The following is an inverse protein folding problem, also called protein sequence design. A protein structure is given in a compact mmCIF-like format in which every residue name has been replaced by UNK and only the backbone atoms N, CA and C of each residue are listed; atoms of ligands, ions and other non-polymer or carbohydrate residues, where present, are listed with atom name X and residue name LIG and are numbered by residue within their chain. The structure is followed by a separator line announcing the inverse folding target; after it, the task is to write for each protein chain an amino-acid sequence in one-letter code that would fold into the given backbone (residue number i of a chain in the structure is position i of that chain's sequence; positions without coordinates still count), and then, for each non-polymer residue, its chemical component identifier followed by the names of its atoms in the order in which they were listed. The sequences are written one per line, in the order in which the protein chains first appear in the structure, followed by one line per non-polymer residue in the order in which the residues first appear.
data_IF_428372837359
#
_entry.id   IF_428372837359
#
_cell.length_a   1.000
_cell.length_b   1.000
_cell.length_c   1.000
_cell.angle_alpha   90.00
_cell.angle_beta   90.00
_cell.angle_gamma   90.00
#
_symmetry.space_group_name_H-M   'P 1'
#
loop_
_entity.id
_entity.type
_entity.pdbx_description
1 polymer ?
#
# COMPACT_ATOMS: atom_id res chain seq x y z
N UNK A 1 -9.87 -1.39 18.70
CA UNK A 1 -8.50 -1.31 17.57
C UNK A 1 -9.19 -1.35 16.22
N UNK A 2 -8.42 -0.16 15.68
CA UNK A 2 -9.21 0.43 14.16
C UNK A 2 -7.91 -0.54 13.20
N UNK A 3 -8.76 -1.65 12.42
CA UNK A 3 -8.05 -2.04 11.80
C UNK A 3 -7.64 -1.72 10.51
N UNK A 4 -6.20 -2.49 9.81
CA UNK A 4 -6.03 -1.91 8.52
C UNK A 4 -7.28 -1.55 7.13
N UNK A 5 -7.92 -2.34 7.42
CA UNK A 5 -9.35 -2.34 6.68
C UNK A 5 -9.90 -1.25 6.58
N UNK A 6 -10.25 -1.17 8.25
CA UNK A 6 -11.23 0.55 8.47
C UNK A 6 -10.85 1.39 7.81
N UNK A 7 -9.00 2.05 8.02
CA UNK A 7 -8.36 2.96 7.41
C UNK A 7 -8.55 2.97 6.17
N UNK A 8 -8.23 1.49 5.68
CA UNK A 8 -8.25 1.77 4.10
C UNK A 8 -9.85 2.18 3.29
N UNK A 9 -10.89 1.86 4.23
CA UNK A 9 -11.94 2.11 3.88
C UNK A 9 -12.16 3.73 4.32
N UNK A 10 -11.82 4.29 5.03
CA UNK A 10 -11.59 5.43 5.31
C UNK A 10 -10.93 6.56 4.46
N UNK A 11 -9.95 5.95 4.05
CA UNK A 11 -8.91 7.12 2.73
C UNK A 11 -9.29 6.30 2.11
N UNK A 12 -10.27 5.52 1.04
CA UNK A 12 -11.19 5.50 -0.07
C UNK A 12 -12.18 6.35 0.02
N UNK A 13 -13.18 6.40 0.94
CA UNK A 13 -14.44 7.71 0.69
C UNK A 13 -13.29 8.86 1.13
N UNK A 14 -12.06 9.68 1.81
CA UNK A 14 -11.60 10.77 1.43
C UNK A 14 -11.28 10.54 0.37
N UNK A 15 -10.81 10.02 -0.39
CA UNK A 15 -10.08 10.01 -1.72
C UNK A 15 -11.40 10.41 -2.53
N UNK A 16 -12.02 9.58 -2.44
CA UNK A 16 -13.32 9.57 -4.11
C UNK A 16 -14.07 11.42 -3.44
N UNK A 17 -14.41 11.44 -2.74
CA UNK A 17 -14.52 13.19 -1.84
C UNK A 17 -14.13 13.91 -2.78
N UNK A 18 -12.71 13.83 -2.24
CA UNK A 18 -11.66 14.98 -2.65
C UNK A 18 -11.50 14.66 -4.43
N UNK A 19 -11.43 13.63 -4.99
CA UNK A 19 -10.97 13.64 -6.63
C UNK A 19 -12.11 13.71 -7.05
N UNK A 20 -13.58 12.86 -7.03
CA UNK A 20 -14.65 12.35 -7.39
C UNK A 20 -14.18 10.87 -8.47
N UNK A 21 -12.93 10.60 -8.28
CA UNK A 21 -12.57 9.43 -9.32
C UNK A 21 -13.37 8.12 -8.26
N UNK A 22 -13.01 7.21 -9.62
CA UNK A 22 -14.05 6.27 -8.94
C UNK A 22 -13.09 4.88 -8.63
N UNK A 23 -13.00 4.59 -7.27
CA UNK A 23 -12.39 3.41 -6.45
C UNK A 23 -12.44 2.03 -6.34
N UNK A 24 -11.79 1.40 -6.62
CA UNK A 24 -11.82 0.07 -5.71
C UNK A 24 -11.24 -0.73 -5.68
N UNK A 25 -11.59 -1.27 -4.17
CA UNK A 25 -10.68 -1.90 -3.03
C UNK A 25 -10.48 -3.31 -3.58
N UNK A 26 -9.49 -4.16 -3.85
CA UNK A 26 -9.41 -6.00 -3.67
C UNK A 26 -8.36 -6.45 -2.56
N UNK A 27 -8.91 -7.58 -2.44
CA UNK A 27 -7.30 -7.99 -1.44
C UNK A 27 -6.83 -9.00 -2.57
N UNK A 28 -5.93 -9.55 -1.62
CA UNK A 28 -4.69 -10.15 -2.57
C UNK A 28 -5.39 -11.08 -3.53
N UNK A 29 -6.46 -11.62 -3.49
CA UNK A 29 -7.00 -13.01 -4.47
C UNK A 29 -7.87 -12.08 -5.39
N UNK A 30 -7.93 -11.04 -5.41
CA UNK A 30 -8.58 -9.91 -6.50
C UNK A 30 -10.57 -10.47 -5.59
N UNK A 31 -10.68 -10.13 -4.96
CA UNK A 31 -11.83 -10.34 -4.27
C UNK A 31 -12.14 -8.72 -3.78
N UNK A 32 -13.18 -8.40 -4.23
CA UNK A 32 -13.62 -6.76 -3.94
C UNK A 32 -13.45 -6.76 -2.51
N UNK A 33 -13.37 -5.76 -1.63
CA UNK A 33 -13.62 -5.38 -0.52
C UNK A 33 -14.58 -3.99 -0.25
N UNK A 34 -13.94 -2.63 -1.08
CA UNK A 34 -14.92 -1.60 -1.11
C UNK A 34 -14.69 -1.42 -2.44
N UNK A 35 -16.03 -0.67 -3.06
CA UNK A 35 -16.55 0.42 -3.67
C UNK A 35 -16.92 1.29 -3.90
N UNK A 36 -16.51 2.65 -4.64
CA UNK A 36 -16.94 4.72 -4.50
C UNK A 36 -17.20 4.33 -6.17
N UNK A 37 -17.94 5.31 -6.17
CA UNK A 37 -18.10 5.37 -7.36
C UNK A 37 -19.00 4.37 -8.48
N UNK A 38 -18.56 4.78 -9.77
CA UNK A 38 -18.99 3.37 -10.55
C UNK A 38 -18.45 2.29 -10.88
N UNK A 39 -18.76 1.20 -11.27
CA UNK A 39 -17.33 0.15 -11.38
C UNK A 39 -16.28 0.80 -12.13
N UNK A 40 -15.28 0.03 -11.93
CA UNK A 40 -14.30 0.81 -12.79
C UNK A 40 -14.06 -0.52 -14.22
N UNK A 41 -14.81 -1.65 -14.01
CA UNK A 41 -15.03 -3.06 -15.12
C UNK A 41 -13.47 -3.20 -15.52
N UNK A 42 -12.28 -3.40 -14.38
CA UNK A 42 -11.31 -3.89 -14.71
C UNK A 42 -11.01 -4.97 -15.01
N UNK A 43 -10.03 -6.10 -15.69
CA UNK A 43 -9.28 -7.28 -15.80
C UNK A 43 -8.79 -7.65 -14.54
N UNK A 44 -9.68 -8.10 -13.64
CA UNK A 44 -8.60 -8.28 -11.98
C UNK A 44 -7.61 -9.36 -12.67
N UNK A 45 -8.35 -10.24 -13.60
CA UNK A 45 -6.90 -11.35 -13.50
C UNK A 45 -5.75 -10.83 -13.99
N UNK A 46 -5.77 -9.96 -15.04
CA UNK A 46 -4.56 -9.53 -15.48
C UNK A 46 -3.78 -8.35 -14.62
N UNK A 47 -4.73 -8.11 -13.74
CA UNK A 47 -4.45 -7.25 -12.99
C UNK A 47 -3.35 -8.12 -11.81
N UNK A 48 -3.74 -9.56 -11.56
CA UNK A 48 -2.82 -9.94 -10.58
C UNK A 48 -1.99 -10.59 -11.04
N UNK A 49 -2.06 -11.12 -12.53
CA UNK A 49 -0.82 -11.31 -13.07
C UNK A 49 0.39 -10.18 -13.18
N UNK A 50 0.22 -8.84 -13.37
CA UNK A 50 0.90 -8.11 -13.39
C UNK A 50 1.81 -7.63 -11.94
N UNK A 51 0.65 -7.71 -10.98
CA UNK A 51 1.10 -7.25 -9.40
C UNK A 51 2.07 -8.45 -9.33
N UNK A 52 1.99 -9.44 -9.76
CA UNK A 52 3.22 -10.17 -9.22
C UNK A 52 4.22 -10.35 -9.95
N UNK A 53 4.87 -9.17 -10.93
CA UNK A 53 5.96 -9.08 -11.52
C UNK A 53 6.18 -7.60 -10.70
N UNK A 54 5.66 -6.84 -10.31
CA UNK A 54 5.69 -5.26 -10.43
C UNK A 54 5.52 -5.27 -9.04
N UNK A 55 6.09 -4.19 -8.21
CA UNK A 55 5.79 -3.56 -7.04
C UNK A 55 5.51 -2.42 -6.64
N UNK A 56 5.71 -1.37 -8.33
CA UNK A 56 5.04 -0.22 -7.79
C UNK A 56 3.59 0.12 -8.75
N UNK A 57 3.18 1.31 -8.68
CA UNK A 57 2.16 1.79 -9.07
C UNK A 57 2.29 1.32 -10.74
N UNK A 58 0.92 1.04 -11.16
CA UNK A 58 0.72 0.21 -12.17
C UNK A 58 -0.36 1.58 -12.99
N UNK A 59 -0.04 2.22 -14.27
CA UNK A 59 -0.80 2.65 -15.25
C UNK A 59 -1.26 1.85 -16.23
N UNK A 60 -2.31 1.61 -16.43
CA UNK A 60 -2.82 1.28 -17.47
C UNK A 60 -3.21 1.88 -18.60
N UNK A 61 -2.94 1.76 -19.63
CA UNK A 61 -3.90 2.89 -20.98
C UNK A 61 -4.90 1.80 -21.26
N UNK A 62 -6.27 2.13 -21.48
CA UNK A 62 -6.93 1.54 -22.05
C UNK A 62 -7.10 1.77 -22.98
N UNK A 63 -7.44 2.81 -24.11
CA UNK A 63 -7.72 3.68 -25.11
C UNK A 63 -7.30 5.29 -24.59
N UNK A 64 -7.09 5.89 -25.82
CA UNK A 64 -7.35 7.38 -26.26
C UNK A 64 -6.85 7.84 -25.22
N UNK A 65 -5.51 7.62 -24.34
CA UNK A 65 -5.67 8.54 -23.11
C UNK A 65 -6.57 8.45 -21.86
N UNK A 66 -7.55 7.01 -21.94
CA UNK A 66 -7.80 6.63 -20.92
C UNK A 66 -7.15 5.60 -19.73
N UNK A 67 -6.98 5.71 -18.50
CA UNK A 67 -6.13 5.10 -18.00
C UNK A 67 -6.96 5.15 -16.55
N UNK A 68 -6.49 3.78 -16.40
CA UNK A 68 -7.38 2.96 -15.06
C UNK A 68 -5.10 2.83 -14.21
N UNK A 69 -5.19 3.33 -12.92
CA UNK A 69 -4.35 3.08 -12.02
C UNK A 69 -4.70 2.14 -11.08
N UNK A 70 -3.69 1.63 -10.56
CA UNK A 70 -3.25 0.02 -9.64
C UNK A 70 -2.48 0.76 -9.04
N UNK A 71 -2.86 0.44 -7.70
CA UNK A 71 -1.54 0.57 -6.47
C UNK A 71 -1.80 0.67 -5.22
N UNK A 72 -0.88 -0.55 -4.78
CA UNK A 72 -1.07 -1.46 -3.22
C UNK A 72 -2.03 -0.71 -2.56
N UNK A 73 -2.49 -1.31 -1.34
CA UNK A 73 -3.38 -0.68 -0.45
C UNK A 73 -2.11 -0.74 0.72
N UNK A 74 -0.83 -0.96 0.98
CA UNK A 74 -0.02 -0.59 1.48
C UNK A 74 1.46 -0.53 1.07
N UNK A 75 2.27 1.36 0.64
CA UNK A 75 3.05 1.34 -0.23
C UNK A 75 3.98 0.43 -0.26
N UNK A 76 4.48 0.06 -1.70
CA UNK A 76 5.12 -1.01 -2.56
C UNK A 76 4.85 -1.93 -1.61
N UNK A 77 3.64 -2.53 -1.22
CA UNK A 77 3.41 -4.18 -0.87
C UNK A 77 2.27 -4.84 -1.39
N UNK A 78 2.02 -5.14 -2.19
CA UNK A 78 0.75 -5.94 -2.80
C UNK A 78 0.12 -7.00 -1.97
N UNK A 79 0.87 -7.87 -0.83
CA UNK A 79 0.30 -8.83 -0.17
C UNK A 79 -0.82 -8.48 0.12
N UNK A 80 -1.36 -7.14 0.73
CA UNK A 80 -2.27 -6.37 1.45
C UNK A 80 -3.21 -6.51 0.57
N UNK A 81 -3.44 -6.39 -0.48
CA UNK A 81 -4.09 -6.24 -1.81
C UNK A 81 -4.10 -5.03 -2.75
N UNK A 82 -5.30 -4.45 -3.30
CA UNK A 82 -4.63 -3.35 -3.94
C UNK A 82 -5.57 -2.19 -4.11
N UNK A 83 -5.86 -1.22 -4.55
CA UNK A 83 -7.00 0.08 -5.05
C UNK A 83 -6.72 -0.15 -6.47
N UNK A 84 -7.76 -0.16 -7.35
CA UNK A 84 -7.85 -0.27 -8.95
C UNK A 84 -9.07 1.27 -9.25
N UNK A 85 -8.34 2.09 -9.52
CA UNK A 85 -8.57 3.75 -9.82
C UNK A 85 -9.06 4.31 -10.77
N UNK A 86 -9.98 4.56 -11.23
CA UNK A 86 -10.49 5.31 -12.68
C UNK A 86 -11.39 5.03 -13.30
N UNK A 87 -12.45 4.78 -14.76
CA UNK A 87 -10.95 5.35 -15.34
C UNK A 87 -10.83 6.70 -15.19
N UNK A 88 -10.08 7.64 -16.18
CA UNK A 88 -9.69 9.13 -16.44
C UNK A 88 -9.52 8.84 -17.15
N UNK A 89 -9.46 10.92 -17.96
CA UNK A 89 -8.56 10.68 -18.98
C UNK A 89 -7.59 12.08 -18.83
N UNK A 90 -6.29 11.94 -19.64
CA UNK A 90 -5.00 12.67 -19.20
C UNK A 90 -5.27 13.43 -20.50
N UNK A 91 -6.15 13.65 -20.82
CA UNK A 91 -6.83 14.57 -22.46
C UNK A 91 -7.91 15.40 -22.11
N UNK A 92 -8.00 16.45 -21.85
CA UNK A 92 -9.00 17.82 -21.21
C UNK A 92 -9.79 17.93 -22.17
N UNK A 93 -10.43 17.53 -23.82
CA UNK A 93 -11.13 17.16 -24.77
C UNK A 93 -11.54 16.27 -24.61
N UNK A 94 -11.43 14.74 -23.90
CA UNK A 94 -11.64 13.86 -24.06
C UNK A 94 -13.52 13.73 -23.95
N UNK A 95 -14.16 13.19 -25.45
CA UNK A 95 -15.03 12.65 -25.82
C UNK A 95 -15.99 12.17 -25.52
N UNK A 96 -15.97 11.27 -24.15
CA UNK A 96 -16.29 10.04 -23.83
C UNK A 96 -17.06 10.74 -22.45
N UNK A 97 -17.05 11.50 -21.70
CA UNK A 97 -17.15 11.97 -20.45
C UNK A 97 -16.59 11.54 -19.32
N UNK A 98 -15.48 11.50 -19.43
CA UNK A 98 -14.29 10.41 -18.49
C UNK A 98 -13.93 11.84 -17.79
N UNK A 99 -13.98 11.74 -16.41
CA UNK A 99 -13.05 12.76 -15.67
C UNK A 99 -11.57 12.89 -16.19
N UNK A 100 -11.27 14.59 -16.51
CA UNK A 100 -10.01 14.43 -16.47
C UNK A 100 -9.24 14.83 -15.40
N UNK A 101 -7.85 14.43 -15.55
CA UNK A 101 -7.34 14.18 -14.51
C UNK A 101 -5.32 14.20 -15.30
N UNK A 102 -4.69 15.38 -14.64
CA UNK A 102 -3.15 15.56 -15.47
C UNK A 102 -2.34 14.38 -14.80
N UNK A 103 -1.55 13.77 -15.36
CA UNK A 103 -0.92 12.81 -15.50
C UNK A 103 -0.05 13.10 -14.09
N UNK A 104 0.78 14.20 -14.07
CA UNK A 104 1.26 14.24 -12.97
C UNK A 104 0.86 15.02 -11.54
N UNK A 105 -0.29 15.10 -11.40
CA UNK A 105 -1.53 14.66 -10.37
C UNK A 105 -1.47 13.76 -9.38
N UNK A 106 -1.37 12.66 -10.60
CA UNK A 106 -2.38 11.39 -9.89
C UNK A 106 -1.18 10.92 -8.96
N UNK A 107 0.59 11.16 -8.45
CA UNK A 107 1.21 10.22 -7.26
C UNK A 107 0.79 11.06 -6.08
N UNK A 108 0.71 12.63 -6.04
CA UNK A 108 0.14 12.67 -5.26
C UNK A 108 -1.46 12.80 -4.47
N UNK A 109 -2.38 12.46 -5.55
CA UNK A 109 -3.83 11.91 -5.28
C UNK A 109 -3.54 10.62 -4.39
N UNK A 110 -2.54 9.64 -4.91
CA UNK A 110 -2.30 8.23 -4.37
C UNK A 110 -1.83 8.73 -2.97
N UNK A 111 -1.54 9.52 -2.65
CA UNK A 111 -0.47 9.72 -0.76
C UNK A 111 -2.08 9.90 -0.67
N UNK A 112 -3.34 10.35 -0.85
CA UNK A 112 -4.37 10.53 0.55
C UNK A 112 -4.60 8.88 0.86
N UNK A 113 -4.43 7.67 -0.07
CA UNK A 113 -4.75 6.92 0.21
C UNK A 113 -4.01 6.37 1.10
N UNK A 114 -3.14 6.82 1.65
CA UNK A 114 -1.65 6.25 2.51
C UNK A 114 -1.62 6.86 3.58
N UNK A 115 -2.67 8.07 3.94
CA UNK A 115 -2.62 8.57 5.43
C UNK A 115 -2.88 7.85 6.03
N UNK A 116 -1.96 7.94 7.18
CA UNK A 116 -2.03 7.16 8.98
C UNK A 116 -2.27 5.40 8.36
N UNK A 117 -1.69 5.18 6.88
CA UNK A 117 -1.10 3.70 6.84
C UNK A 117 -0.12 3.57 7.32
N UNK A 118 -0.36 3.32 8.77
CA UNK A 118 1.64 2.85 9.85
C UNK A 118 1.36 1.28 9.81
N UNK A 119 2.26 1.16 9.37
CA UNK A 119 2.70 -0.15 8.57
C UNK A 119 3.16 -1.22 9.89
N UNK A 120 2.33 -1.79 10.44
CA UNK A 120 2.73 -2.57 11.95
C UNK A 120 4.58 -3.17 11.25
N UNK A 121 4.61 -3.80 9.81
CA UNK A 121 5.71 -3.97 9.55
C UNK A 121 6.90 -3.39 9.56
N UNK A 122 6.58 -2.03 8.99
CA UNK A 122 7.88 -0.75 9.74
C UNK A 122 8.19 -0.51 10.68
N UNK A 123 7.42 -0.74 11.90
CA UNK A 123 7.55 -1.10 13.23
C UNK A 123 8.44 -1.78 13.56
N UNK A 124 8.30 -2.95 12.83
CA UNK A 124 8.99 -4.46 13.12
C UNK A 124 10.76 -4.15 11.99
N UNK A 125 10.48 -3.90 10.81
CA UNK A 125 11.56 -3.40 10.16
C UNK A 125 12.17 -2.28 11.12
N UNK A 126 11.75 -1.18 11.71
CA UNK A 126 12.25 -0.49 12.09
C UNK A 126 13.34 -1.17 13.52
N UNK A 127 12.34 -1.79 14.03
CA UNK A 127 13.00 -2.62 15.53
C UNK A 127 13.81 -3.28 15.33
N UNK A 128 13.81 -4.09 14.05
CA UNK A 128 14.98 -5.30 13.43
C UNK A 128 16.16 -4.45 13.55
N UNK A 129 16.12 -3.53 12.61
CA UNK A 129 17.20 -2.56 11.52
C UNK A 129 18.00 -2.05 13.43
N UNK A 130 16.92 -1.13 14.19
CA UNK A 130 17.75 -1.15 15.33
C UNK A 130 18.37 -2.56 16.28
N UNK A 131 18.35 -3.51 16.07
CA UNK A 131 18.47 -4.62 17.13
C UNK A 131 20.08 -4.93 16.29
N UNK A 132 19.51 -5.41 14.89
CA UNK A 132 20.70 -5.56 14.05
C UNK A 132 22.20 -4.28 13.87
N UNK A 133 21.71 -3.16 14.27
CA UNK A 133 23.29 -2.05 14.20
C UNK A 133 23.60 -1.82 15.43
N UNK A 134 22.50 -2.57 16.37
CA UNK A 134 22.97 -2.60 18.23
C UNK A 134 23.70 -4.14 18.09
N UNK A 135 23.61 -5.07 17.86
CA UNK A 135 23.92 -6.46 17.80
C UNK A 135 25.73 -5.79 16.68
N UNK A 136 25.34 -5.19 15.94
CA UNK A 136 26.79 -4.97 14.65
C UNK A 136 27.72 -3.98 16.27
N UNK A 137 27.30 -2.87 16.59
CA UNK A 137 28.42 -1.77 17.37
C UNK A 137 28.53 -2.75 18.73
N UNK A 138 28.13 -3.68 19.09
CA UNK A 138 28.59 -4.83 20.45
C UNK A 138 28.94 -5.97 20.21
N UNK A 139 29.13 -6.48 19.04
CA UNK A 139 28.97 -7.84 19.00
C UNK A 139 30.32 -8.34 19.53
N UNK A 140 30.88 -7.38 19.90
CA UNK A 140 32.80 -7.90 20.79
C UNK A 140 32.05 -8.09 22.69
N UNK A 141 31.44 -7.35 23.05
CA UNK A 141 30.80 -7.39 24.24
C UNK A 141 29.69 -8.51 24.34
N UNK A 142 29.54 -9.29 25.82
CA UNK A 142 28.86 -10.24 26.50
C UNK A 142 27.33 -9.41 26.03
N UNK A 143 26.44 -9.95 24.55
CA UNK A 143 25.62 -9.29 24.68
C UNK A 143 24.02 -10.90 24.52
N UNK A 144 23.54 -10.16 25.08
CA UNK A 144 21.97 -11.77 25.45
C UNK A 144 21.05 -10.44 25.19
N UNK A 145 19.63 -11.72 24.61
CA UNK A 145 18.79 -11.13 24.31
C UNK A 145 18.21 -10.16 25.50
N UNK A 146 18.28 -10.24 26.64
CA UNK A 146 18.03 -9.60 27.92
C UNK A 146 18.41 -7.76 27.18
N UNK A 147 19.87 -8.12 27.48
CA UNK A 147 20.32 -7.01 27.09
C UNK A 147 19.83 -6.49 25.77
N UNK A 148 20.16 -6.79 25.13
CA UNK A 148 19.31 -6.22 23.77
C UNK A 148 17.63 -5.58 23.83
N UNK A 149 16.70 -6.23 24.55
CA UNK A 149 15.28 -5.72 24.38
C UNK A 149 15.47 -4.85 25.80
N UNK A 150 16.05 -4.97 26.95
CA UNK A 150 16.47 -3.62 27.58
C UNK A 150 17.02 -2.36 27.04
N UNK A 151 17.80 -2.20 25.92
CA UNK A 151 18.49 -1.12 26.05
C UNK A 151 17.26 -0.38 24.09
N UNK A 152 16.76 -1.90 23.54
CA UNK A 152 15.85 -1.15 22.69
C UNK A 152 14.41 -1.13 23.48
N UNK A 153 14.42 -1.01 24.53
CA UNK A 153 13.00 -0.59 25.28
C UNK A 153 11.60 -1.85 24.85
N UNK A 154 12.57 -3.05 24.17
CA UNK A 154 11.23 -3.89 23.32
C UNK A 154 11.17 -4.91 24.22
N UNK A 155 10.10 -5.70 24.43
CA UNK A 155 10.05 -7.24 24.92
C UNK A 155 10.48 -8.09 24.39
N UNK A 156 11.11 -8.88 25.31
CA UNK A 156 12.22 -10.31 24.32
C UNK A 156 11.48 -11.00 23.77
N UNK A 157 9.96 -11.60 24.42
CA UNK A 157 9.37 -12.36 23.11
C UNK A 157 9.15 -11.78 21.88
N UNK A 158 8.88 -10.38 22.13
CA UNK A 158 8.27 -9.51 20.32
C UNK A 158 9.87 -10.00 19.79
N UNK A 159 11.05 -9.86 20.29
CA UNK A 159 12.16 -9.96 19.45
C UNK A 159 12.08 -11.54 19.06
N UNK A 160 12.10 -12.13 19.59
CA UNK A 160 12.48 -13.55 19.27
C UNK A 160 11.31 -14.13 18.27
N UNK A 161 10.22 -13.43 18.12
CA UNK A 161 9.02 -13.93 17.16
C UNK A 161 9.68 -13.15 15.97
N UNK A 162 9.91 -12.17 16.11
CA UNK A 162 10.38 -10.96 14.72
C UNK A 162 11.96 -11.78 14.40
N UNK A 163 12.88 -12.13 15.10
CA UNK A 163 13.18 -13.01 14.41
C UNK A 163 13.71 -14.34 14.09
N UNK A 164 12.43 -15.07 14.54
CA UNK A 164 12.04 -16.39 14.03
C UNK A 164 11.42 -16.26 12.17
N UNK A 165 10.94 -15.29 12.19
CA UNK A 165 10.04 -15.42 10.75
C UNK A 165 10.89 -14.76 9.84
N UNK A 166 12.34 -14.11 9.68
CA UNK A 166 13.27 -14.11 8.52
C UNK A 166 14.17 -14.99 8.46
N UNK A 167 13.51 -16.52 8.52
CA UNK A 167 14.58 -17.18 8.44
C UNK A 167 13.38 -18.27 7.41
#
# INVERSE_FOLDING_TARGET
MITLLDKAKENIDNFHNCTHLNIEAYNENGNLLFSLGNPVNADIHKILERIRKEKNIINVNRQHNIFITICPIIPNNYSYGFYVIGPYSTDKNNKENIQYKPIHCLPHLIELLYVNIEIEEEKHNLNVTKAIKYIDSHYSQDINLDVISKELTLNKTYLCNVFKIGR
#
